data_IF_584122907126
#
_entry.id   IF_584122907126
#
_cell.length_a   1.000
_cell.length_b   1.000
_cell.length_c   1.000
_cell.angle_alpha   90.00
_cell.angle_beta   90.00
_cell.angle_gamma   90.00
#
_symmetry.space_group_name_H-M   'P 1'
#
loop_
_entity.id
_entity.type
_entity.pdbx_description
1 polymer ?
#
# COMPACT_ATOMS: atom_id res chain seq x y z
N UNK A 1 24.63 -1.24 -4.66
CA UNK A 1 24.28 -0.41 -5.25
C UNK A 1 23.26 -0.54 -6.50
N UNK A 2 22.29 -0.84 -6.11
CA UNK A 2 21.26 -0.94 -7.61
C UNK A 2 20.84 0.32 -7.65
N UNK A 3 20.78 0.61 -8.72
CA UNK A 3 20.09 1.72 -9.28
C UNK A 3 19.05 1.02 -9.28
N UNK A 4 18.02 1.56 -8.47
CA UNK A 4 16.92 1.82 -8.38
C UNK A 4 15.86 2.62 -9.90
N UNK A 5 15.45 1.60 -10.98
CA UNK A 5 14.88 2.58 -12.11
C UNK A 5 13.89 2.56 -11.60
N UNK A 6 13.16 4.17 -11.33
CA UNK A 6 12.15 4.95 -11.57
C UNK A 6 11.04 4.59 -12.22
N UNK A 7 10.85 2.91 -12.52
CA UNK A 7 9.43 2.22 -14.10
C UNK A 7 8.25 2.18 -12.99
N UNK A 8 7.34 2.93 -13.07
CA UNK A 8 5.96 2.76 -12.62
C UNK A 8 5.32 2.30 -13.94
N UNK A 9 4.83 1.71 -14.32
CA UNK A 9 4.06 0.46 -15.26
C UNK A 9 2.58 0.49 -15.22
N UNK A 10 1.70 1.46 -16.21
CA UNK A 10 0.52 1.24 -15.88
C UNK A 10 -0.09 -0.59 -16.17
N UNK A 11 -0.88 -0.94 -15.46
CA UNK A 11 -1.11 -2.59 -15.43
C UNK A 11 -2.30 -2.86 -17.14
N UNK A 12 -1.28 -3.70 -17.73
CA UNK A 12 -1.64 -4.20 -19.07
C UNK A 12 -2.09 -5.39 -18.78
N UNK A 13 -3.45 -5.45 -18.91
CA UNK A 13 -4.49 -6.52 -18.91
C UNK A 13 -3.79 -7.73 -20.09
N UNK A 14 -2.94 -8.46 -19.91
CA UNK A 14 -2.46 -9.59 -20.93
C UNK A 14 -3.39 -10.86 -20.62
N UNK A 15 -4.90 -10.75 -21.34
CA UNK A 15 -5.21 -12.11 -22.09
C UNK A 15 -3.76 -13.39 -22.33
N UNK A 16 -3.51 -14.04 -21.63
CA UNK A 16 -2.58 -14.99 -22.56
C UNK A 16 -3.71 -16.17 -23.18
N UNK A 17 -3.67 -16.09 -24.90
CA UNK A 17 -4.15 -16.85 -25.41
C UNK A 17 -2.76 -17.79 -25.40
N UNK A 18 -2.79 -18.92 -25.40
CA UNK A 18 -1.53 -20.04 -25.66
C UNK A 18 -1.73 -19.93 -27.69
N UNK A 19 0.01 -19.15 -28.06
CA UNK A 19 -0.23 -19.17 -29.62
C UNK A 19 1.29 -18.73 -29.64
N UNK A 20 1.81 -19.25 -30.01
CA UNK A 20 3.26 -18.96 -30.71
C UNK A 20 3.79 -18.38 -31.21
N UNK A 21 4.84 -17.77 -31.88
CA UNK A 21 5.59 -16.86 -32.53
C UNK A 21 5.54 -15.88 -32.64
N UNK A 22 6.70 -14.76 -32.90
CA UNK A 22 7.14 -13.90 -32.98
C UNK A 22 7.29 -12.85 -32.06
N UNK A 23 8.22 -11.67 -31.47
CA UNK A 23 9.43 -11.54 -31.93
C UNK A 23 10.27 -10.70 -31.21
N UNK A 24 11.70 -11.19 -31.20
CA UNK A 24 12.43 -9.83 -30.16
C UNK A 24 12.90 -8.67 -31.02
N UNK A 25 12.58 -7.37 -30.21
CA UNK A 25 12.81 -6.14 -30.35
C UNK A 25 13.71 -5.51 -29.60
N UNK A 26 14.66 -5.06 -29.97
CA UNK A 26 16.12 -4.17 -29.06
C UNK A 26 15.42 -3.57 -28.56
N UNK A 27 16.47 -3.82 -26.98
CA UNK A 27 16.48 -2.65 -26.23
C UNK A 27 17.12 -1.35 -26.61
N UNK A 28 15.82 -0.40 -27.09
CA UNK A 28 16.59 1.18 -27.06
C UNK A 28 16.46 1.85 -25.58
N UNK A 29 17.66 2.09 -25.21
CA UNK A 29 17.91 3.43 -24.54
C UNK A 29 17.01 3.49 -23.28
N UNK A 30 17.35 3.27 -22.10
CA UNK A 30 16.75 3.23 -20.81
C UNK A 30 16.56 5.47 -20.91
N UNK A 31 15.81 5.87 -21.56
CA UNK A 31 15.25 7.48 -21.10
C UNK A 31 14.80 7.54 -20.24
N UNK A 32 15.38 8.60 -18.62
CA UNK A 32 14.34 8.73 -17.97
C UNK A 32 12.83 9.14 -17.99
N UNK A 33 11.97 8.10 -18.03
CA UNK A 33 10.49 8.66 -17.74
C UNK A 33 10.35 9.85 -17.04
N UNK A 34 10.93 10.81 -16.15
CA UNK A 34 10.72 12.11 -16.13
C UNK A 34 11.63 12.75 -15.98
N UNK A 35 11.11 14.45 -16.01
CA UNK A 35 12.92 15.00 -15.72
C UNK A 35 13.44 15.10 -14.77
N UNK A 36 14.80 15.83 -14.59
CA UNK A 36 15.77 15.59 -13.45
C UNK A 36 14.92 16.26 -11.84
N UNK A 37 14.55 15.60 -10.68
CA UNK A 37 14.25 15.81 -9.32
C UNK A 37 12.66 15.60 -9.69
N UNK A 38 12.33 14.94 -10.78
CA UNK A 38 10.66 14.17 -10.83
C UNK A 38 11.10 12.64 -10.82
N UNK A 39 9.60 12.06 -10.17
CA UNK A 39 9.82 10.55 -9.95
C UNK A 39 8.54 10.39 -10.31
N UNK A 40 8.50 9.13 -11.44
CA UNK A 40 7.14 8.63 -11.69
C UNK A 40 6.61 8.08 -10.25
N UNK A 41 5.72 8.42 -10.37
CA UNK A 41 4.30 7.65 -9.78
C UNK A 41 3.02 7.73 -9.68
N UNK A 42 2.33 6.68 -9.26
CA UNK A 42 1.05 6.03 -9.37
C UNK A 42 0.10 7.67 -9.23
N UNK A 43 -0.69 8.02 -10.19
CA UNK A 43 -1.51 9.12 -10.37
C UNK A 43 -3.10 8.56 -9.85
N UNK A 44 -3.53 7.54 -10.50
CA UNK A 44 -4.52 6.56 -9.97
C UNK A 44 -4.16 5.30 -10.03
N UNK A 45 -4.68 4.66 -8.48
CA UNK A 45 -4.69 3.16 -7.92
C UNK A 45 -6.52 2.69 -7.63
N UNK A 46 -6.24 1.61 -8.21
CA UNK A 46 -7.80 1.06 -7.90
C UNK A 46 -7.49 -0.60 -7.02
N UNK A 47 -8.21 -0.86 -6.30
CA UNK A 47 -8.13 -1.95 -5.74
C UNK A 47 -8.79 -3.27 -6.00
N UNK A 48 -7.98 -4.28 -6.54
CA UNK A 48 -8.71 -5.29 -7.35
C UNK A 48 -8.95 -6.19 -6.29
N UNK A 49 -10.07 -6.85 -6.04
CA UNK A 49 -9.91 -8.28 -5.37
C UNK A 49 -9.85 -9.41 -6.88
N UNK A 50 -9.30 -10.24 -6.39
CA UNK A 50 -8.98 -11.43 -7.40
C UNK A 50 -9.44 -13.09 -6.28
N UNK A 51 -10.44 -13.45 -7.33
CA UNK A 51 -10.29 -15.04 -6.65
C UNK A 51 -9.24 -15.34 -7.24
N UNK A 52 -8.12 -16.13 -6.67
CA UNK A 52 -7.39 -16.82 -7.08
C UNK A 52 -7.73 -18.44 -6.46
N UNK A 53 -6.86 -19.16 -6.72
CA UNK A 53 -6.84 -20.96 -6.50
C UNK A 53 -6.47 -21.01 -4.93
N UNK A 54 -5.90 -20.12 -4.13
CA UNK A 54 -5.34 -20.27 -2.87
C UNK A 54 -6.06 -19.51 -2.39
N UNK A 55 -7.15 -18.86 -2.97
CA UNK A 55 -8.10 -17.72 -2.43
C UNK A 55 -8.30 -16.61 -2.65
N UNK A 56 -9.16 -15.35 -2.23
CA UNK A 56 -9.18 -13.86 -2.48
C UNK A 56 -7.97 -13.36 -1.98
N UNK A 57 -7.29 -12.63 -2.92
CA UNK A 57 -6.25 -11.80 -2.89
C UNK A 57 -6.72 -10.10 -3.47
N UNK A 58 -6.22 -9.50 -2.98
CA UNK A 58 -6.21 -7.77 -3.53
C UNK A 58 -5.07 -7.60 -3.78
N UNK A 59 -5.05 -6.64 -5.10
CA UNK A 59 -4.02 -6.16 -6.14
C UNK A 59 -4.19 -4.82 -6.58
N UNK A 60 -3.23 -3.94 -5.48
CA UNK A 60 -3.33 -2.90 -6.77
C UNK A 60 -2.90 -2.82 -8.15
N UNK A 61 -4.06 -2.17 -8.58
CA UNK A 61 -3.91 -1.78 -10.24
C UNK A 61 -3.78 -0.26 -10.38
N UNK A 62 -2.62 -0.25 -10.88
CA UNK A 62 -1.77 1.18 -10.94
C UNK A 62 -2.55 1.52 -12.78
N UNK A 63 -3.27 2.60 -12.47
CA UNK A 63 -4.07 2.58 -13.83
C UNK A 63 -3.41 4.00 -14.58
N UNK A 64 -2.57 5.34 -14.35
CA UNK A 64 -2.09 6.29 -14.44
C UNK A 64 -1.04 6.37 -13.55
N UNK A 65 -0.23 7.17 -14.28
CA UNK A 65 1.19 7.16 -13.32
C UNK A 65 1.14 8.91 -14.25
N UNK A 66 2.03 9.64 -13.55
CA UNK A 66 2.37 10.82 -13.19
C UNK A 66 4.04 11.50 -12.76
N UNK A 67 4.38 12.85 -13.21
CA UNK A 67 5.63 12.80 -12.88
C UNK A 67 5.51 13.56 -11.72
N UNK A 68 6.33 13.35 -10.45
CA UNK A 68 5.96 14.26 -9.48
C UNK A 68 7.03 15.18 -8.95
N UNK A 69 7.42 15.87 -8.51
CA UNK A 69 8.78 16.31 -7.54
C UNK A 69 8.55 15.78 -6.22
N UNK A 70 10.07 14.85 -6.40
CA UNK A 70 10.30 14.64 -5.07
C UNK A 70 10.57 15.72 -3.80
N UNK A 71 9.60 15.43 -3.09
CA UNK A 71 10.49 16.51 -1.82
C UNK A 71 11.72 16.22 -0.99
N UNK A 72 12.37 17.30 -0.69
CA UNK A 72 13.71 17.03 -0.13
C UNK A 72 13.64 16.95 1.46
N UNK A 73 12.30 16.61 2.02
CA UNK A 73 11.55 16.58 3.14
C UNK A 73 11.13 15.61 3.19
N UNK A 74 11.09 14.74 4.55
CA UNK A 74 10.37 13.58 4.92
C UNK A 74 8.94 13.98 5.46
N UNK A 75 7.96 13.87 4.20
CA UNK A 75 6.40 14.47 4.26
C UNK A 75 5.37 13.24 4.16
N UNK A 76 4.33 13.32 4.50
CA UNK A 76 3.08 12.55 4.29
C UNK A 76 3.18 12.91 3.01
N UNK A 77 2.44 12.27 1.93
CA UNK A 77 2.46 12.34 0.78
C UNK A 77 1.03 11.84 0.65
N UNK A 78 0.18 12.04 -0.46
CA UNK A 78 -1.48 11.75 -0.43
C UNK A 78 -1.24 10.62 -1.68
N UNK A 79 -2.00 9.36 -1.13
CA UNK A 79 -1.86 8.23 -1.95
C UNK A 79 -3.31 7.84 -2.23
N UNK A 80 -3.91 8.10 -3.45
CA UNK A 80 -5.48 7.76 -3.77
C UNK A 80 -5.59 6.43 -4.02
N UNK A 81 -6.67 5.32 -3.09
CA UNK A 81 -6.71 4.32 -3.58
C UNK A 81 -8.28 4.06 -3.56
N UNK A 82 -8.81 3.93 -4.83
CA UNK A 82 -10.45 3.26 -5.48
C UNK A 82 -10.53 1.52 -4.83
N UNK A 83 -11.34 1.28 -3.72
CA UNK A 83 -12.05 0.26 -3.77
C UNK A 83 -13.49 0.34 -4.19
N UNK A 84 -13.78 -1.46 -4.49
CA UNK A 84 -14.65 -1.75 -5.33
C UNK A 84 -15.00 -1.27 -6.22
N UNK A 85 -14.38 -0.46 -7.39
CA UNK A 85 -14.55 0.49 -8.72
C UNK A 85 -16.31 -0.29 -9.18
N UNK A 86 -16.57 0.54 -9.55
CA UNK A 86 -17.92 0.15 -10.75
C UNK A 86 -18.82 -0.23 -9.75
N UNK A 87 -19.01 -0.14 -8.18
CA UNK A 87 -20.27 -1.11 -7.67
C UNK A 87 -20.57 0.57 -6.53
N UNK A 88 -22.00 -0.09 -6.12
CA UNK A 88 -22.35 0.35 -5.09
C UNK A 88 -21.28 0.88 -3.63
N UNK A 89 -20.19 0.19 -3.52
CA UNK A 89 -19.73 0.37 -2.40
C UNK A 89 -18.26 0.72 -2.87
N UNK A 90 -18.19 1.55 -4.04
CA UNK A 90 -16.83 2.47 -4.18
C UNK A 90 -16.73 3.37 -3.63
N UNK A 91 -15.55 3.15 -3.14
CA UNK A 91 -15.25 4.34 -2.25
C UNK A 91 -13.32 4.53 -2.69
N UNK A 92 -13.06 5.90 -2.64
CA UNK A 92 -11.66 6.14 -2.57
C UNK A 92 -11.13 7.17 -1.68
N UNK A 93 -10.51 6.28 -0.72
CA UNK A 93 -9.30 6.55 0.16
C UNK A 93 -7.70 7.00 0.03
N UNK A 94 -7.63 8.65 0.57
CA UNK A 94 -6.38 8.79 0.63
C UNK A 94 -5.49 7.48 1.78
N UNK A 95 -5.01 6.76 1.25
CA UNK A 95 -4.16 5.98 2.57
C UNK A 95 -2.43 6.32 2.61
N UNK A 96 -2.45 7.14 2.25
CA UNK A 96 -1.51 8.12 2.70
C UNK A 96 -0.20 7.49 2.21
N UNK A 97 1.05 8.02 2.29
CA UNK A 97 2.48 7.47 1.51
C UNK A 97 3.71 8.52 2.37
N UNK A 98 5.12 7.97 2.40
CA UNK A 98 6.14 8.25 2.82
C UNK A 98 6.67 8.93 1.85
N UNK A 99 6.95 9.99 1.47
CA UNK A 99 7.98 10.44 0.55
C UNK A 99 9.68 10.14 0.54
N UNK A 100 10.20 9.62 -0.31
CA UNK A 100 11.89 9.24 -0.24
C UNK A 100 12.59 10.65 -0.96
N UNK A 101 12.95 10.85 0.30
CA UNK A 101 13.77 11.65 0.09
C UNK A 101 15.19 11.94 -0.43
N UNK A 102 15.75 11.85 -1.33
CA UNK A 102 17.61 11.11 -1.44
C UNK A 102 18.81 11.38 -0.86
N UNK A 103 18.55 12.11 0.31
CA UNK A 103 19.08 12.47 1.16
C UNK A 103 18.76 12.70 3.01
N UNK A 104 17.94 11.46 3.22
CA UNK A 104 17.27 11.34 5.07
C UNK A 104 17.86 11.48 5.95
N UNK A 105 19.50 11.69 5.70
CA UNK A 105 20.39 11.62 6.96
C UNK A 105 20.96 10.16 6.77
N UNK A 106 22.31 9.89 6.98
CA UNK A 106 22.71 8.66 7.21
C UNK A 106 22.36 8.22 8.01
N UNK A 107 21.41 6.49 7.69
CA UNK A 107 21.27 5.32 8.31
C UNK A 107 19.59 5.58 8.60
N UNK A 108 19.22 6.70 8.17
CA UNK A 108 17.91 7.41 8.29
C UNK A 108 16.89 7.08 6.79
N UNK A 109 15.66 6.78 7.04
CA UNK A 109 14.83 6.73 5.96
C UNK A 109 13.36 7.09 6.81
N UNK A 110 12.84 8.31 5.04
CA UNK A 110 11.12 8.84 5.75
C UNK A 110 10.38 7.43 5.76
N UNK A 111 9.59 7.07 7.47
CA UNK A 111 8.95 6.28 7.39
C UNK A 111 7.86 6.40 8.18
N UNK A 112 6.85 5.59 8.27
CA UNK A 112 5.26 6.16 8.35
C UNK A 112 5.23 6.19 10.20
N UNK A 113 5.06 6.90 11.29
CA UNK A 113 4.96 6.87 12.35
C UNK A 113 3.81 6.31 13.35
N UNK A 114 2.52 6.99 12.47
CA UNK A 114 1.33 6.86 13.00
C UNK A 114 0.68 6.06 12.03
N UNK A 115 -0.50 5.29 12.12
CA UNK A 115 -1.19 5.13 11.39
C UNK A 115 -2.55 5.24 11.73
N UNK A 116 -3.86 5.01 11.03
CA UNK A 116 -4.91 5.32 11.62
C UNK A 116 -5.54 4.44 11.00
N UNK A 117 -7.11 3.95 11.18
CA UNK A 117 -8.14 2.93 10.59
C UNK A 117 -9.14 2.98 10.08
N UNK A 118 -9.46 3.37 9.09
CA UNK A 118 -10.79 3.35 8.28
C UNK A 118 -11.70 1.99 8.10
N UNK A 119 -12.80 1.89 8.57
CA UNK A 119 -13.65 1.09 8.11
C UNK A 119 -14.49 1.16 6.87
N UNK A 120 -13.98 0.76 5.94
CA UNK A 120 -15.05 0.40 4.50
C UNK A 120 -15.77 -1.03 4.80
N UNK A 121 -17.29 -0.77 4.28
CA UNK A 121 -18.21 -1.75 4.03
C UNK A 121 -17.84 -2.34 2.30
N UNK A 122 -18.02 -3.65 3.01
CA UNK A 122 -17.50 -4.56 1.65
C UNK A 122 -18.61 -5.67 1.83
N UNK A 123 -18.66 -6.42 0.44
CA UNK A 123 -19.69 -7.37 0.49
C UNK A 123 -19.76 -8.44 1.51
N UNK A 124 -18.47 -8.81 2.50
CA UNK A 124 -18.48 -9.93 3.13
C UNK A 124 -18.59 -9.16 4.34
N UNK A 125 -18.96 -8.23 4.57
CA UNK A 125 -19.33 -7.12 5.95
C UNK A 125 -17.76 -5.97 6.23
N UNK A 126 -17.93 -5.59 6.95
CA UNK A 126 -16.28 -4.46 7.15
C UNK A 126 -15.24 -4.80 7.10
N UNK A 127 -14.56 -4.18 6.46
CA UNK A 127 -12.46 -4.16 6.23
C UNK A 127 -12.12 -2.99 6.75
N UNK A 128 -10.74 -3.01 7.49
CA UNK A 128 -9.98 -2.28 8.11
C UNK A 128 -9.21 -1.64 6.86
N UNK A 129 -8.57 -0.64 7.09
CA UNK A 129 -8.18 -0.11 5.76
C UNK A 129 -6.91 1.30 6.56
N UNK A 130 -6.18 0.43 6.33
CA UNK A 130 -5.00 1.99 7.47
C UNK A 130 -4.05 2.80 6.24
N UNK A 131 -4.45 3.44 7.55
CA UNK A 131 -4.02 5.14 6.89
C UNK A 131 -2.74 5.77 7.20
N UNK A 132 -1.87 6.17 6.35
CA UNK A 132 -0.84 6.44 6.96
C UNK A 132 -1.24 7.93 7.35
N UNK A 133 -0.77 8.17 9.07
CA UNK A 133 -1.00 9.38 9.36
C UNK A 133 0.21 10.60 9.79
N UNK A 134 1.40 10.03 9.77
CA UNK A 134 2.39 11.29 9.67
C UNK A 134 3.71 10.20 9.36
N UNK A 135 4.83 11.18 8.60
CA UNK A 135 6.29 10.43 8.58
C UNK A 135 7.17 11.22 9.16
N UNK A 136 8.20 10.47 9.68
CA UNK A 136 9.30 10.57 10.30
C UNK A 136 10.85 9.94 9.75
N UNK A 137 11.68 10.99 9.69
CA UNK A 137 12.98 9.95 9.41
C UNK A 137 13.51 9.38 11.18
N UNK A 138 13.53 8.11 10.31
CA UNK A 138 14.02 7.36 11.55
C UNK A 138 14.96 6.37 10.90
N UNK A 139 15.48 5.29 11.95
CA UNK A 139 16.21 3.93 11.64
C UNK A 139 15.59 2.99 11.31
N UNK A 140 15.82 2.54 10.59
CA UNK A 140 15.49 0.55 9.90
C UNK A 140 14.60 0.05 11.29
N UNK A 141 13.47 -0.72 11.07
CA UNK A 141 13.19 -1.73 11.69
C UNK A 141 12.76 -0.99 13.36
N UNK A 142 11.54 -0.52 13.29
CA UNK A 142 10.85 -0.22 14.59
C UNK A 142 9.21 -0.67 14.22
N UNK A 143 8.71 -1.17 15.72
CA UNK A 143 7.53 -1.64 15.54
C UNK A 143 6.29 -0.12 15.53
N UNK A 144 5.39 -0.43 14.68
CA UNK A 144 4.44 0.41 14.86
C UNK A 144 3.03 -0.26 15.27
N UNK A 145 1.96 0.49 15.32
CA UNK A 145 0.56 0.18 16.45
C UNK A 145 0.18 -0.34 14.56
N UNK A 146 -0.37 -1.79 14.99
CA UNK A 146 -1.01 -1.75 13.91
C UNK A 146 -2.70 -2.29 14.38
N UNK A 147 -4.08 -2.25 14.25
CA UNK A 147 -4.75 -1.95 14.76
C UNK A 147 -5.73 -3.42 13.50
N UNK A 148 -6.22 -4.07 14.42
CA UNK A 148 -6.99 -5.57 13.19
C UNK A 148 -8.28 -5.10 14.26
N UNK A 149 -9.34 -5.52 13.33
CA UNK A 149 -10.59 -5.17 13.74
C UNK A 149 -11.56 -6.86 13.47
N UNK A 150 -12.11 -7.32 14.98
CA UNK A 150 -12.59 -8.61 14.77
C UNK A 150 -13.83 -8.52 15.42
N UNK A 151 -14.40 -9.48 15.05
CA UNK A 151 -15.86 -9.65 16.15
C UNK A 151 -16.14 -10.79 16.93
N UNK A 152 -16.52 -9.95 18.14
CA UNK A 152 -16.77 -11.19 18.99
C UNK A 152 -18.34 -11.22 19.16
N UNK A 153 -19.05 -12.63 19.58
CA UNK A 153 -19.86 -13.11 19.35
C UNK A 153 -20.33 -12.92 20.63
N UNK A 154 -21.31 -12.24 21.45
CA UNK A 154 -21.73 -11.98 22.84
C UNK A 154 -23.12 -12.79 23.00
N UNK A 155 -23.62 -12.83 23.61
CA UNK A 155 -25.10 -13.25 24.05
C UNK A 155 -25.62 -12.49 24.61
N UNK A 156 -27.02 -12.08 24.16
CA UNK A 156 -27.69 -11.02 25.22
C UNK A 156 -28.39 -11.71 26.19
N UNK A 157 -29.26 -10.93 26.84
CA UNK A 157 -30.27 -11.54 27.74
C UNK A 157 -31.53 -12.22 27.44
N UNK A 158 -31.51 -12.27 26.23
CA UNK A 158 -32.57 -12.87 25.37
C UNK A 158 -32.01 -14.60 25.06
N UNK A 159 -30.77 -14.52 25.13
CA UNK A 159 -29.94 -15.43 24.39
C UNK A 159 -29.44 -15.45 23.25
N UNK A 160 -30.15 -14.33 22.61
CA UNK A 160 -29.57 -13.84 20.72
C UNK A 160 -28.15 -13.54 20.55
N UNK A 161 -27.69 -14.29 19.23
CA UNK A 161 -25.99 -13.99 19.31
C UNK A 161 -25.90 -11.86 18.76
N UNK A 162 -25.29 -11.65 19.03
CA UNK A 162 -25.11 -10.16 18.76
C UNK A 162 -23.21 -10.16 18.58
N UNK A 163 -23.21 -9.60 17.39
CA UNK A 163 -21.57 -9.37 16.60
C UNK A 163 -21.46 -7.80 17.17
N UNK A 164 -20.37 -7.90 17.59
CA UNK A 164 -19.94 -6.41 18.05
C UNK A 164 -18.29 -6.58 17.80
N UNK A 165 -17.75 -5.39 17.18
CA UNK A 165 -16.69 -5.05 16.78
C UNK A 165 -15.77 -4.73 17.89
N UNK A 166 -14.73 -5.20 17.88
CA UNK A 166 -13.78 -5.29 18.48
C UNK A 166 -12.43 -4.83 17.95
N UNK A 167 -11.27 -4.00 18.70
CA UNK A 167 -9.93 -3.33 17.75
C UNK A 167 -8.75 -4.53 18.72
N UNK A 168 -7.93 -4.81 17.64
CA UNK A 168 -6.48 -5.33 18.94
C UNK A 168 -5.17 -4.34 18.33
N UNK A 169 -4.71 -4.37 19.14
CA UNK A 169 -3.01 -3.56 18.19
C UNK A 169 -2.44 -4.96 18.51
N UNK A 170 -1.88 -5.82 17.10
CA UNK A 170 -1.03 -6.68 16.64
C UNK A 170 0.25 -6.14 16.19
N UNK A 171 0.13 -5.14 16.00
CA UNK A 171 1.17 -4.46 15.88
C UNK A 171 2.48 -4.92 14.64
N UNK A 172 2.85 -4.46 13.81
CA UNK A 172 3.91 -4.52 12.73
C UNK A 172 5.66 -4.05 12.81
N UNK A 173 6.41 -4.49 12.16
CA UNK A 173 7.90 -4.52 11.93
C UNK A 173 7.92 -3.05 10.73
N UNK A 174 8.37 -1.85 10.80
CA UNK A 174 8.71 -1.16 9.50
C UNK A 174 9.89 -1.22 9.36
N UNK A 175 10.21 -0.86 7.80
CA UNK A 175 11.52 -0.59 7.52
C UNK A 175 12.68 -2.01 7.34
N UNK A 176 13.57 -1.67 7.10
CA UNK A 176 14.65 -3.31 6.71
C UNK A 176 15.19 -3.47 7.84
N UNK A 177 14.33 -4.63 8.56
CA UNK A 177 14.71 -5.69 9.70
C UNK A 177 15.26 -7.33 9.34
N UNK A 178 16.47 -6.93 9.91
CA UNK A 178 17.15 -8.48 9.77
C UNK A 178 16.45 -9.61 10.16
N UNK A 179 16.44 -10.45 9.27
CA UNK A 179 15.43 -11.86 9.53
C UNK A 179 16.48 -12.19 11.22
N UNK A 180 15.43 -12.25 12.30
CA UNK A 180 15.62 -13.46 13.70
C UNK A 180 15.83 -11.52 14.79
N UNK A 181 15.84 -10.09 14.16
CA UNK A 181 16.18 -9.48 14.86
C UNK A 181 15.15 -8.97 15.19
N UNK A 182 14.67 -8.68 16.29
CA UNK A 182 13.47 -7.97 17.69
C UNK A 182 13.40 -6.73 17.00
N UNK A 183 12.04 -6.05 16.43
CA UNK A 183 11.87 -4.71 15.58
C UNK A 183 11.94 -3.50 17.17
N UNK A 184 12.33 -2.34 17.43
CA UNK A 184 12.61 -1.68 18.45
C UNK A 184 11.40 -1.09 18.81
N UNK A 185 11.07 -1.30 19.93
CA UNK A 185 9.38 -0.86 20.21
C UNK A 185 10.23 0.69 21.34
N UNK A 186 9.35 1.56 20.52
CA UNK A 186 9.19 3.29 20.77
C UNK A 186 8.19 3.89 20.96
#
# INVERSE_FOLDING_TARGET
LPLLSSSCSSFQLQERFPSSLAGSEPSTRLEHSCPANYRCEPSSVRVQELLLLEGVRQVEVIEGCQCNASPSECLRLPSLKTFFPDSPLEQTLDVGRCSNPEHPGEGLFCLPMDFDSILIKTPNGHRSVQIVGSCRLREPCYRVSHMEYYYEVVLNSAGEKLELIKEIDVGRCLGQCDPGSPCLLR
#
